data_IF_653807396174
#
_entry.id   IF_653807396174
#
_cell.length_a   1.000
_cell.length_b   1.000
_cell.length_c   1.000
_cell.angle_alpha   90.00
_cell.angle_beta   90.00
_cell.angle_gamma   90.00
#
_symmetry.space_group_name_H-M   'P 1'
#
loop_
_entity.id
_entity.type
_entity.pdbx_description
1 polymer ?
#
# COMPACT_ATOMS: atom_id res chain seq x y z
N UNK A 1 -15.69 -7.48 25.26
CA UNK A 1 -15.05 -6.88 24.99
C UNK A 1 -15.15 -5.18 26.05
N UNK A 2 -13.89 -5.00 26.02
CA UNK A 2 -13.70 -2.86 27.07
C UNK A 2 -14.07 -2.16 26.00
N UNK A 3 -14.06 -1.04 26.48
CA UNK A 3 -13.79 -0.24 25.41
C UNK A 3 -12.04 0.06 24.40
N UNK A 4 -11.23 -0.60 25.00
CA UNK A 4 -9.76 -0.05 24.55
C UNK A 4 -9.88 -1.49 23.30
N UNK A 5 -10.03 -2.71 23.76
CA UNK A 5 -10.19 -3.71 22.61
C UNK A 5 -10.93 -3.18 21.64
N UNK A 6 -12.16 -2.41 21.89
CA UNK A 6 -13.62 -1.96 20.54
C UNK A 6 -12.59 -0.90 19.97
N UNK A 7 -11.89 -0.18 20.39
CA UNK A 7 -10.64 0.57 19.47
C UNK A 7 -9.84 0.53 18.73
N UNK A 8 -9.35 -0.65 19.31
CA UNK A 8 -8.20 -1.78 18.14
C UNK A 8 -8.74 -2.22 17.41
N UNK A 9 -9.83 -2.93 17.77
CA UNK A 9 -10.43 -3.46 17.00
C UNK A 9 -11.29 -2.78 15.70
N UNK A 10 -11.66 -1.65 15.50
CA UNK A 10 -12.05 -0.30 14.59
C UNK A 10 -10.64 -0.16 14.07
N UNK A 11 -9.54 0.12 14.83
CA UNK A 11 -8.46 0.66 14.06
C UNK A 11 -8.08 -0.32 12.94
N UNK A 12 -8.09 -1.53 13.42
CA UNK A 12 -7.97 -2.94 12.49
C UNK A 12 -8.69 -2.97 11.48
N UNK A 13 -9.93 -2.74 11.79
CA UNK A 13 -10.87 -2.60 10.27
C UNK A 13 -10.80 -1.29 9.52
N UNK A 14 -10.32 -0.55 10.05
CA UNK A 14 -9.75 1.30 9.23
C UNK A 14 -8.56 0.77 8.31
N UNK A 15 -7.59 0.26 8.95
CA UNK A 15 -5.84 0.07 8.63
C UNK A 15 -5.98 -1.31 7.79
N UNK A 16 -6.72 -1.76 7.92
CA UNK A 16 -6.85 -3.13 6.80
C UNK A 16 -8.16 -3.82 6.19
N UNK A 17 -8.20 -3.88 5.05
CA UNK A 17 -9.30 -3.51 3.87
C UNK A 17 -8.75 -4.18 2.98
N UNK A 18 -9.39 -4.96 2.35
CA UNK A 18 -9.45 -5.43 1.01
C UNK A 18 -9.10 -4.09 -0.16
N UNK A 19 -8.71 -4.18 -1.47
CA UNK A 19 -7.74 -3.68 -2.09
C UNK A 19 -7.71 -4.11 -3.43
N UNK A 20 -8.24 -3.50 -4.38
CA UNK A 20 -8.19 -3.59 -6.03
C UNK A 20 -7.04 -2.93 -6.63
N UNK A 21 -5.86 -3.35 -6.72
CA UNK A 21 -5.03 -2.36 -7.51
C UNK A 21 -4.16 -1.67 -6.74
N UNK A 22 -4.05 -0.30 -7.16
CA UNK A 22 -3.13 0.55 -6.38
C UNK A 22 -4.14 1.79 -6.00
N UNK A 23 -4.05 2.26 -5.16
CA UNK A 23 -4.48 3.00 -4.47
C UNK A 23 -4.16 4.44 -4.95
N UNK A 24 -3.22 5.15 -5.76
CA UNK A 24 -2.61 6.24 -6.33
C UNK A 24 -3.22 6.39 -7.93
N UNK A 25 -3.37 5.38 -8.35
CA UNK A 25 -4.29 5.24 -9.63
C UNK A 25 -5.48 5.43 -9.67
N UNK A 26 -5.82 4.97 -8.79
CA UNK A 26 -7.55 4.64 -7.80
C UNK A 26 -7.84 5.74 -7.28
N UNK A 27 -6.87 6.81 -7.30
CA UNK A 27 -7.14 8.30 -6.87
C UNK A 27 -7.04 8.92 -7.89
N UNK A 28 -6.35 8.64 -9.18
CA UNK A 28 -6.33 9.49 -10.35
C UNK A 28 -7.74 9.08 -11.09
N UNK A 29 -8.08 8.02 -10.97
CA UNK A 29 -9.59 7.56 -11.89
C UNK A 29 -10.59 8.19 -10.99
N UNK A 30 -10.47 7.98 -9.74
CA UNK A 30 -11.87 8.91 -8.74
C UNK A 30 -12.28 10.26 -9.60
N UNK A 31 -10.68 10.75 -9.31
CA UNK A 31 -10.90 12.47 -9.73
C UNK A 31 -11.37 12.45 -10.96
N UNK A 32 -10.90 11.69 -11.84
CA UNK A 32 -11.43 11.88 -13.28
C UNK A 32 -12.60 11.20 -13.65
N UNK A 33 -13.15 10.43 -13.09
CA UNK A 33 -14.85 10.13 -12.94
C UNK A 33 -15.70 11.01 -12.35
N UNK A 34 -15.16 11.56 -11.35
CA UNK A 34 -16.02 12.96 -10.65
C UNK A 34 -16.11 13.98 -11.50
N UNK A 35 -15.03 14.28 -11.90
CA UNK A 35 -14.83 15.44 -12.99
C UNK A 35 -16.30 15.03 -14.11
N UNK A 36 -16.01 14.13 -14.90
CA UNK A 36 -16.44 13.22 -15.91
C UNK A 36 -18.11 13.49 -15.58
N UNK A 37 -18.48 13.05 -14.64
CA UNK A 37 -19.84 13.06 -14.20
C UNK A 37 -20.42 14.78 -13.99
N UNK A 38 -19.45 15.36 -13.47
CA UNK A 38 -20.13 16.45 -13.78
C UNK A 38 -19.80 17.55 -14.97
N UNK A 39 -18.73 17.53 -15.84
CA UNK A 39 -19.45 17.34 -17.08
C UNK A 39 -20.62 16.95 -17.85
N UNK A 40 -20.96 15.73 -17.51
CA UNK A 40 -22.22 14.67 -17.89
C UNK A 40 -23.28 15.66 -17.34
N UNK A 41 -23.12 16.03 -16.28
CA UNK A 41 -24.83 17.01 -15.91
C UNK A 41 -24.29 18.68 -16.93
N UNK A 42 -23.17 18.84 -17.27
CA UNK A 42 -23.48 20.35 -17.97
C UNK A 42 -23.67 19.93 -19.38
N UNK A 43 -23.32 18.92 -19.88
CA UNK A 43 -23.30 18.84 -21.38
C UNK A 43 -23.76 17.19 -21.46
N UNK A 44 -25.15 16.83 -21.69
CA UNK A 44 -25.36 15.28 -21.54
C UNK A 44 -24.64 14.90 -22.66
N UNK A 45 -24.43 13.54 -22.94
CA UNK A 45 -23.79 12.41 -23.68
C UNK A 45 -22.83 13.13 -24.53
N UNK A 46 -22.25 14.46 -23.73
CA UNK A 46 -21.02 14.66 -24.61
C UNK A 46 -19.83 13.51 -25.06
N UNK A 47 -19.78 14.13 -26.68
CA UNK A 47 -18.66 12.75 -27.17
C UNK A 47 -17.19 12.69 -26.66
N UNK A 48 -17.36 12.22 -26.01
CA UNK A 48 -15.43 11.47 -25.87
C UNK A 48 -14.39 10.63 -26.54
N UNK A 49 -15.55 10.44 -28.04
CA UNK A 49 -14.54 10.19 -28.55
C UNK A 49 -14.37 11.75 -29.68
N UNK A 50 -14.48 12.49 -29.62
CA UNK A 50 -14.40 13.81 -30.34
C UNK A 50 -12.82 14.69 -30.43
N UNK A 51 -12.49 15.14 -30.79
CA UNK A 51 -11.15 15.76 -30.93
C UNK A 51 -11.21 16.77 -30.09
N UNK A 52 -12.44 17.25 -29.45
CA UNK A 52 -12.09 18.41 -28.14
C UNK A 52 -11.80 17.72 -26.82
N UNK A 53 -12.69 16.64 -26.74
CA UNK A 53 -12.40 15.82 -25.56
C UNK A 53 -10.70 15.80 -25.10
N UNK A 54 -10.71 15.87 -23.77
CA UNK A 54 -8.59 15.87 -22.98
C UNK A 54 -9.11 15.80 -21.61
N UNK A 55 -8.31 15.22 -20.80
CA UNK A 55 -8.22 15.01 -19.37
C UNK A 55 -6.50 15.52 -19.05
N UNK A 56 -6.83 16.39 -18.46
CA UNK A 56 -5.44 16.70 -17.96
C UNK A 56 -5.57 16.46 -16.24
N UNK A 57 -4.32 16.15 -15.75
CA UNK A 57 -4.25 15.53 -14.16
C UNK A 57 -2.82 16.01 -13.86
N UNK A 58 -2.69 16.96 -12.94
CA UNK A 58 -1.98 17.65 -11.91
C UNK A 58 -1.60 16.46 -10.75
N UNK A 59 -0.87 16.18 -10.26
CA UNK A 59 -0.23 15.38 -8.91
C UNK A 59 0.53 15.38 -8.66
N UNK A 60 1.17 15.32 -7.12
CA UNK A 60 1.87 15.32 -6.02
C UNK A 60 3.23 14.90 -6.80
N UNK A 61 4.22 14.39 -6.65
CA UNK A 61 5.29 13.96 -7.01
C UNK A 61 5.75 12.18 -6.34
N UNK A 62 4.81 12.15 -4.82
CA UNK A 62 4.53 11.03 -4.82
C UNK A 62 3.35 9.90 -5.54
N UNK A 63 2.03 10.59 -5.57
CA UNK A 63 1.48 10.10 -6.58
C UNK A 63 2.32 9.83 -7.39
N UNK A 64 2.78 10.52 -8.41
CA UNK A 64 3.39 10.39 -9.67
C UNK A 64 4.50 8.88 -9.03
N UNK A 65 4.84 8.98 -8.36
CA UNK A 65 6.00 8.10 -7.65
C UNK A 65 5.75 6.49 -7.97
N UNK A 66 4.41 6.67 -7.11
CA UNK A 66 3.74 5.35 -6.66
C UNK A 66 2.72 4.68 -7.83
N UNK A 67 2.50 5.55 -8.78
CA UNK A 67 1.26 5.55 -9.64
C UNK A 67 2.00 5.03 -11.18
N UNK A 68 3.22 5.50 -11.56
CA UNK A 68 3.65 5.44 -12.86
C UNK A 68 3.88 4.23 -13.22
N UNK A 69 4.23 3.09 -12.87
CA UNK A 69 4.65 1.97 -12.94
C UNK A 69 3.92 0.62 -12.53
N UNK A 70 3.09 1.08 -12.06
CA UNK A 70 2.26 -0.12 -11.54
C UNK A 70 0.90 -0.60 -12.37
N UNK A 71 0.60 -1.64 -12.46
CA UNK A 71 -0.22 -2.25 -13.48
C UNK A 71 -2.03 -1.55 -13.54
N UNK A 72 -2.46 -1.36 -14.17
CA UNK A 72 -4.03 -1.31 -14.15
C UNK A 72 -4.82 -2.69 -14.23
N UNK A 73 -5.75 -2.70 -13.26
CA UNK A 73 -6.42 -4.55 -13.50
C UNK A 73 -7.08 -4.47 -15.20
N UNK A 74 -6.90 -5.63 -15.44
CA UNK A 74 -7.97 -5.65 -16.92
C UNK A 74 -7.39 -4.66 -17.79
N UNK A 75 -6.24 -3.99 -17.83
CA UNK A 75 -6.08 -2.90 -18.75
C UNK A 75 -4.59 -4.11 -19.98
N UNK A 76 -3.72 -5.03 -18.98
CA UNK A 76 -2.20 -5.24 -19.38
C UNK A 76 -1.44 -3.80 -20.02
N UNK A 77 -2.08 -2.66 -19.10
CA UNK A 77 -1.06 -1.63 -19.31
C UNK A 77 -0.64 -0.76 -17.74
N UNK A 78 0.52 0.01 -18.13
CA UNK A 78 0.71 0.38 -16.61
C UNK A 78 0.21 2.10 -16.83
N UNK A 79 0.20 2.47 -15.26
CA UNK A 79 0.40 3.71 -15.07
C UNK A 79 -1.01 4.99 -14.78
N UNK A 80 -0.27 5.74 -14.59
CA UNK A 80 -1.97 6.96 -14.43
C UNK A 80 -2.13 7.31 -16.12
N UNK A 81 -2.26 7.52 -16.89
CA UNK A 81 -2.85 7.85 -18.04
C UNK A 81 -3.65 6.74 -18.54
N UNK A 82 -3.88 5.44 -18.27
CA UNK A 82 -4.44 4.59 -18.50
C UNK A 82 -5.59 4.84 -17.73
N UNK A 83 -5.16 4.91 -15.87
CA UNK A 83 -6.19 5.05 -15.22
C UNK A 83 -6.97 6.12 -15.14
N UNK A 84 -6.82 7.13 -15.76
CA UNK A 84 -7.22 8.49 -15.74
C UNK A 84 -8.39 8.46 -17.16
N UNK A 85 -8.08 7.91 -17.81
CA UNK A 85 -8.54 7.20 -19.28
C UNK A 85 -9.76 6.28 -18.57
N UNK A 86 -10.04 5.48 -17.93
CA UNK A 86 -10.55 4.39 -17.33
C UNK A 86 -11.59 5.49 -16.16
N UNK A 87 -11.51 5.90 -15.98
CA UNK A 87 -12.42 6.77 -14.65
C UNK A 87 -13.06 7.87 -15.77
N UNK A 88 -12.49 8.84 -17.03
CA UNK A 88 -13.64 9.23 -17.32
C UNK A 88 -14.08 8.69 -18.52
N UNK A 89 -14.03 7.27 -18.81
CA UNK A 89 -14.79 6.50 -19.77
C UNK A 89 -15.92 5.70 -18.70
N UNK A 90 -15.42 5.20 -18.02
CA UNK A 90 -16.64 3.73 -17.12
C UNK A 90 -16.38 4.00 -15.39
N UNK A 91 -15.25 5.12 -14.85
CA UNK A 91 -15.65 5.22 -13.94
C UNK A 91 -17.13 5.98 -12.90
N UNK A 92 -17.33 5.45 -11.42
CA UNK A 92 -18.01 6.10 -11.20
C UNK A 92 -17.63 6.06 -9.45
N UNK A 93 -17.76 7.49 -9.10
CA UNK A 93 -17.59 8.36 -7.89
C UNK A 93 -17.78 7.59 -7.00
N UNK A 94 -19.29 7.70 -6.67
CA UNK A 94 -20.47 6.76 -5.72
C UNK A 94 -19.56 5.67 -5.40
N UNK A 95 -18.83 4.46 -5.99
CA UNK A 95 -17.97 3.51 -5.32
C UNK A 95 -16.30 3.86 -4.96
N UNK A 96 -16.08 5.48 -4.52
CA UNK A 96 -14.82 5.45 -3.81
C UNK A 96 -13.95 5.12 -4.63
N UNK A 97 -12.61 4.05 -3.31
CA UNK A 97 -11.67 3.27 -4.23
C UNK A 97 -11.86 1.96 -5.09
N UNK A 98 -13.46 2.12 -5.35
CA UNK A 98 -13.57 0.83 -6.11
C UNK A 98 -14.28 1.20 -7.86
N UNK A 99 -13.84 2.82 -7.93
CA UNK A 99 -14.22 3.23 -9.15
C UNK A 99 -13.90 2.52 -10.29
N UNK A 100 -13.43 1.74 -10.29
CA UNK A 100 -13.22 0.59 -11.88
C UNK A 100 -14.27 -0.69 -11.84
N UNK A 101 -15.15 -0.52 -10.55
CA UNK A 101 -15.71 -1.91 -10.27
C UNK A 101 -16.51 -2.27 -11.61
N UNK A 102 -17.12 -1.39 -12.41
CA UNK A 102 -17.49 -2.17 -13.48
C UNK A 102 -17.16 -1.77 -15.02
N UNK A 103 -15.84 -2.17 -15.26
CA UNK A 103 -15.22 -2.35 -15.66
C UNK A 103 -14.88 -3.08 -16.76
N UNK A 104 -14.99 -2.93 -17.86
CA UNK A 104 -15.60 -3.47 -18.85
C UNK A 104 -14.37 -3.85 -20.51
N UNK A 105 -14.60 -4.82 -21.42
CA UNK A 105 -13.54 -4.78 -22.18
C UNK A 105 -13.53 -3.93 -23.08
N UNK A 106 -14.86 -2.80 -23.62
CA UNK A 106 -14.95 -1.85 -24.53
C UNK A 106 -14.54 -0.72 -23.71
N UNK A 107 -14.85 -0.41 -22.39
CA UNK A 107 -14.13 0.67 -22.06
C UNK A 107 -12.39 0.77 -21.50
N UNK A 108 -12.00 -0.62 -21.94
CA UNK A 108 -10.53 -0.68 -21.79
C UNK A 108 -10.02 0.00 -23.30
N UNK A 109 -11.38 -1.13 -24.24
CA UNK A 109 -10.30 -0.44 -26.00
C UNK A 109 -10.56 0.96 -26.21
N UNK A 110 -11.55 1.77 -25.47
CA UNK A 110 -11.76 3.22 -25.37
C UNK A 110 -10.84 3.99 -25.10
N UNK A 111 -10.43 3.41 -23.03
CA UNK A 111 -9.54 4.01 -22.73
C UNK A 111 -8.05 3.92 -23.15
N UNK A 112 -7.48 2.88 -23.71
CA UNK A 112 -6.57 2.36 -24.73
C UNK A 112 -6.29 3.59 -25.70
N UNK A 113 -7.34 3.74 -26.20
CA UNK A 113 -7.45 4.80 -27.39
C UNK A 113 -6.98 6.17 -27.39
N UNK A 114 -8.27 6.31 -26.35
CA UNK A 114 -7.25 8.12 -25.67
C UNK A 114 -6.03 8.08 -25.12
N UNK A 115 -5.36 7.10 -24.86
CA UNK A 115 -3.99 7.35 -24.48
C UNK A 115 -3.39 7.31 -25.66
N UNK A 116 -3.39 6.59 -26.66
CA UNK A 116 -2.62 6.34 -27.63
C UNK A 116 -3.02 7.75 -28.26
N UNK A 117 -4.01 8.68 -28.53
CA UNK A 117 -4.41 9.70 -28.92
C UNK A 117 -3.32 10.60 -28.47
N UNK A 118 -2.92 11.05 -27.44
CA UNK A 118 -2.15 11.47 -26.28
C UNK A 118 -3.39 12.82 -25.81
N UNK A 119 -4.60 12.09 -25.66
CA UNK A 119 -5.66 12.96 -24.64
C UNK A 119 -5.84 13.00 -23.63
N UNK A 120 -4.75 12.41 -22.73
CA UNK A 120 -4.49 11.93 -21.25
C UNK A 120 -2.73 12.90 -20.75
N UNK A 121 -3.16 13.98 -20.64
CA UNK A 121 -1.93 14.67 -20.09
C UNK A 121 -1.79 14.45 -18.48
N UNK A 122 -0.50 14.08 -17.92
CA UNK A 122 -0.06 13.52 -16.66
C UNK A 122 0.92 14.86 -16.12
N UNK A 123 0.74 15.92 -15.33
CA UNK A 123 2.35 16.73 -14.92
C UNK A 123 2.02 16.83 -13.52
N UNK A 124 3.38 17.03 -12.55
CA UNK A 124 3.84 17.24 -11.47
C UNK A 124 2.80 18.83 -10.81
N UNK A 125 2.77 18.55 -9.75
CA UNK A 125 2.12 20.17 -9.46
C UNK A 125 2.88 20.08 -8.15
N UNK A 126 3.47 21.30 -8.02
CA UNK A 126 5.01 21.79 -7.44
C UNK A 126 4.19 22.49 -6.00
N UNK A 127 4.33 21.95 -4.91
CA UNK A 127 4.20 22.93 -3.16
C UNK A 127 2.31 22.72 -2.69
N UNK A 128 2.08 21.64 -3.14
CA UNK A 128 1.01 20.60 -2.84
C UNK A 128 1.02 19.68 -2.19
N UNK A 129 -0.09 19.42 -1.52
CA UNK A 129 0.06 18.00 -0.26
C UNK A 129 0.62 16.90 -0.92
N UNK A 130 1.52 15.91 0.18
CA UNK A 130 2.15 14.80 -0.31
C UNK A 130 1.27 13.98 -0.89
N UNK A 131 0.07 13.84 -0.84
CA UNK A 131 -1.27 13.15 -1.39
C UNK A 131 -2.20 14.06 -2.25
N UNK A 132 -2.08 14.32 -3.43
CA UNK A 132 -2.79 15.31 -4.20
C UNK A 132 -2.71 14.95 -5.74
N UNK A 133 -4.39 15.16 -6.06
CA UNK A 133 -4.78 14.97 -7.52
C UNK A 133 -5.91 16.02 -7.63
N UNK A 134 -4.91 16.62 -8.84
CA UNK A 134 -6.10 17.52 -9.51
C UNK A 134 -6.89 16.75 -11.07
N UNK A 135 -7.63 16.63 -11.31
CA UNK A 135 -8.09 16.28 -12.55
C UNK A 135 -9.09 17.68 -13.05
N UNK A 136 -8.77 17.52 -14.06
CA UNK A 136 -9.28 18.65 -15.43
C UNK A 136 -9.80 18.21 -16.77
N UNK A 137 -11.49 18.22 -16.75
CA UNK A 137 -11.97 17.40 -18.32
C UNK A 137 -12.29 18.59 -19.17
N UNK A 138 -11.65 18.45 -20.45
CA UNK A 138 -12.17 19.93 -21.28
C UNK A 138 -13.06 19.16 -22.43
N UNK A 139 -13.98 19.46 -22.82
CA UNK A 139 -14.95 19.02 -23.78
C UNK A 139 -15.86 20.02 -24.14
N UNK A 140 -16.24 20.01 -25.58
CA UNK A 140 -17.06 20.92 -25.95
C UNK A 140 -16.75 22.83 -25.86
N UNK A 141 -15.51 23.32 -25.63
CA UNK A 141 -15.28 24.39 -25.18
C UNK A 141 -15.89 24.47 -23.15
N UNK A 142 -16.06 23.66 -22.59
CA UNK A 142 -16.27 23.73 -21.10
C UNK A 142 -15.51 22.86 -20.42
N UNK A 143 -14.99 22.97 -19.22
CA UNK A 143 -14.60 22.72 -18.49
C UNK A 143 -14.97 21.93 -17.00
N UNK A 144 -14.59 21.25 -16.51
CA UNK A 144 -14.85 20.64 -15.34
C UNK A 144 -13.65 20.07 -14.17
N UNK A 145 -13.64 19.89 -12.88
CA UNK A 145 -12.30 19.64 -12.40
C UNK A 145 -12.95 18.80 -11.47
N UNK A 146 -12.21 18.37 -10.29
CA UNK A 146 -12.28 17.18 -9.53
C UNK A 146 -10.88 17.20 -8.43
N UNK A 147 -10.60 17.67 -7.20
CA UNK A 147 -9.38 17.98 -6.30
C UNK A 147 -9.45 16.83 -5.61
N UNK A 148 -8.28 15.92 -5.09
CA UNK A 148 -8.34 14.59 -4.06
C UNK A 148 -7.06 15.53 -3.27
N UNK A 149 -7.12 15.40 -1.87
CA UNK A 149 -6.17 16.05 -0.96
C UNK A 149 -6.09 15.05 0.15
N UNK A 150 -5.28 14.59 1.16
CA UNK A 150 -4.63 14.02 2.15
C UNK A 150 -4.75 12.41 1.94
N UNK A 151 -6.12 12.14 1.94
CA UNK A 151 -6.38 10.92 1.41
C UNK A 151 -7.07 10.60 0.51
N UNK A 152 -6.92 9.37 -0.06
CA UNK A 152 -7.23 8.84 -2.06
C UNK A 152 -8.68 8.75 -2.46
N UNK A 153 -9.33 8.92 -1.19
CA UNK A 153 -11.06 9.64 -1.99
C UNK A 153 -11.77 10.79 -1.30
N UNK A 154 -10.49 11.51 -0.60
CA UNK A 154 -11.32 12.51 0.08
C UNK A 154 -11.34 13.52 -1.40
N UNK A 155 -12.22 13.71 -1.88
CA UNK A 155 -12.84 15.09 -2.58
C UNK A 155 -13.15 15.82 -1.87
N UNK A 156 -11.99 17.27 -2.41
CA UNK A 156 -12.04 18.57 -1.47
C UNK A 156 -12.62 19.53 -2.13
N UNK A 157 -12.52 19.92 -3.39
CA UNK A 157 -13.09 20.73 -4.43
C UNK A 157 -13.69 19.88 -5.68
N UNK A 158 -14.50 20.43 -6.39
CA UNK A 158 -15.40 20.40 -7.77
C UNK A 158 -15.54 21.67 -8.32
N UNK A 159 -16.11 21.81 -9.72
CA UNK A 159 -16.45 22.77 -10.06
C UNK A 159 -16.53 22.35 -11.51
N UNK A 160 -17.53 23.23 -12.22
CA UNK A 160 -17.51 23.20 -13.71
C UNK A 160 -17.53 24.93 -14.19
N UNK A 161 -16.88 25.16 -15.21
CA UNK A 161 -16.73 26.41 -15.84
C UNK A 161 -16.26 27.52 -14.55
N UNK A 162 -15.63 26.98 -13.83
CA UNK A 162 -14.63 27.92 -12.72
C UNK A 162 -13.84 27.70 -12.72
N UNK A 163 -12.76 28.51 -12.26
CA UNK A 163 -11.37 28.33 -11.88
C UNK A 163 -11.11 27.94 -10.53
N UNK A 164 -10.31 27.01 -10.76
CA UNK A 164 -10.01 25.98 -9.27
C UNK A 164 -9.13 27.40 -8.43
N UNK A 165 -10.20 27.81 -7.47
CA UNK A 165 -9.36 28.73 -6.42
C UNK A 165 -8.56 28.43 -5.75
N UNK A 166 -7.72 27.38 -5.45
CA UNK A 166 -6.71 26.61 -4.47
C UNK A 166 -5.37 26.44 -4.88
N UNK A 167 -4.32 26.60 -4.94
CA UNK A 167 -3.12 26.64 -4.46
C UNK A 167 -2.88 27.91 -3.46
N UNK A 168 -3.79 28.85 -3.22
CA UNK A 168 -3.62 29.79 -2.78
C UNK A 168 -4.19 30.44 -1.50
N UNK A 169 -5.10 29.18 -1.22
CA UNK A 169 -5.33 29.00 0.20
C UNK A 169 -4.19 28.32 1.06
N UNK A 170 -3.06 29.59 1.14
CA UNK A 170 -1.99 29.84 2.39
C UNK A 170 -3.31 29.96 3.63
N UNK A 171 -3.37 29.71 4.37
CA UNK A 171 -4.23 29.55 5.29
C UNK A 171 -2.95 30.17 6.58
N UNK A 172 -3.09 31.28 6.16
CA UNK A 172 -2.41 32.45 7.01
C UNK A 172 -3.10 31.63 8.69
N UNK A 173 -2.91 31.06 9.24
CA UNK A 173 -3.47 30.27 10.30
C UNK A 173 -2.34 28.86 10.56
N UNK A 174 -1.19 29.26 12.09
CA UNK A 174 -0.48 28.18 11.99
C UNK A 174 -0.49 26.91 11.56
N UNK A 175 0.45 26.87 11.01
CA UNK A 175 0.68 24.98 10.52
C UNK A 175 0.89 24.57 11.86
N UNK A 176 -0.10 24.21 12.90
CA UNK A 176 -0.09 22.74 13.49
C UNK A 176 0.88 22.20 12.40
N UNK A 177 2.09 21.97 12.55
CA UNK A 177 3.04 20.64 11.83
C UNK A 177 1.72 19.75 12.13
N UNK A 178 0.84 19.11 10.87
CA UNK A 178 -0.09 17.90 10.57
C UNK A 178 0.88 17.07 11.02
N UNK A 179 0.87 16.40 12.14
CA UNK A 179 2.04 15.35 12.28
C UNK A 179 1.61 14.12 11.28
N UNK A 180 2.88 14.57 10.64
CA UNK A 180 2.88 13.47 9.32
C UNK A 180 2.90 12.13 10.07
N UNK A 181 2.75 11.89 11.14
CA UNK A 181 2.57 10.77 12.08
C UNK A 181 1.78 10.48 12.68
N UNK A 182 0.52 9.48 12.71
CA UNK A 182 -0.39 9.24 13.33
C UNK A 182 0.08 8.43 14.64
N UNK A 183 0.10 9.42 15.64
CA UNK A 183 -0.35 8.32 17.41
C UNK A 183 -1.30 7.42 17.10
N UNK A 184 -1.58 6.18 17.40
CA UNK A 184 -2.45 5.73 17.41
C UNK A 184 -2.64 4.74 19.42
N UNK A 185 -1.91 5.54 19.74
CA UNK A 185 -1.92 5.82 21.16
C UNK A 185 -1.50 3.93 21.82
N UNK A 186 -0.93 3.34 20.55
CA UNK A 186 -0.68 2.36 20.62
C UNK A 186 0.75 1.47 21.45
N UNK A 187 0.87 0.54 22.16
CA UNK A 187 2.67 -0.32 22.38
C UNK A 187 2.88 -1.09 21.80
N UNK A 188 4.15 -1.65 21.67
CA UNK A 188 4.25 -2.94 21.78
C UNK A 188 3.61 -4.15 22.39
N UNK A 189 3.91 -3.52 23.42
CA UNK A 189 3.27 -4.30 25.27
C UNK A 189 1.86 -4.47 25.13
N UNK A 190 1.22 -3.91 24.75
CA UNK A 190 -0.37 -3.61 24.46
C UNK A 190 -1.19 -4.68 23.33
N UNK A 191 -0.21 -4.15 22.12
CA UNK A 191 -0.28 -5.60 20.99
C UNK A 191 0.10 -6.72 21.24
N UNK A 192 0.80 -7.37 22.17
CA UNK A 192 1.30 -8.35 22.53
C UNK A 192 0.03 -8.44 23.84
N UNK A 193 -0.32 -8.11 24.58
CA UNK A 193 -1.69 -8.46 25.78
C UNK A 193 -2.44 -8.35 24.91
N UNK A 194 -3.13 -7.80 23.89
CA UNK A 194 -4.38 -7.91 23.29
C UNK A 194 -4.48 -9.27 22.61
N UNK A 195 -3.08 -9.55 21.39
CA UNK A 195 -3.97 -10.31 20.86
C UNK A 195 -3.12 -11.90 21.56
N UNK A 196 -2.52 -11.71 23.15
CA UNK A 196 -2.64 -12.82 23.60
C UNK A 196 -4.61 -12.83 24.19
N UNK A 197 -5.14 -11.93 24.79
CA UNK A 197 -5.95 -12.34 25.89
C UNK A 197 -7.43 -12.09 24.75
N UNK A 198 -7.71 -11.16 23.74
CA UNK A 198 -8.84 -11.03 22.78
C UNK A 198 -9.59 -12.14 22.39
N UNK A 199 -10.94 -12.25 22.67
CA UNK A 199 -11.79 -13.15 22.34
C UNK A 199 -12.04 -13.79 20.88
N UNK A 200 -11.78 -14.69 20.40
CA UNK A 200 -11.26 -15.22 19.24
C UNK A 200 -12.26 -14.63 18.15
N UNK A 201 -13.33 -14.59 18.55
CA UNK A 201 -15.01 -14.53 18.10
C UNK A 201 -15.01 -13.50 17.52
N UNK A 202 -14.43 -12.39 18.34
CA UNK A 202 -13.92 -10.63 18.25
C UNK A 202 -12.88 -10.62 17.04
N UNK A 203 -12.17 -11.67 16.83
CA UNK A 203 -10.78 -11.23 15.92
C UNK A 203 -10.96 -11.76 14.32
N UNK A 204 -11.55 -13.19 14.72
CA UNK A 204 -11.78 -14.11 13.22
C UNK A 204 -12.03 -13.51 12.20
N UNK A 205 -12.22 -12.28 11.78
CA UNK A 205 -12.56 -11.74 10.33
C UNK A 205 -11.29 -11.16 9.65
N UNK A 206 -9.91 -11.39 10.76
CA UNK A 206 -8.51 -11.27 9.98
C UNK A 206 -8.12 -12.69 8.82
N UNK A 207 -9.43 -13.06 9.38
CA UNK A 207 -8.90 -14.35 8.51
C UNK A 207 -9.26 -14.37 6.99
N UNK A 208 -9.77 -13.69 6.44
CA UNK A 208 -9.83 -12.69 5.27
C UNK A 208 -8.78 -12.39 4.67
N UNK A 209 -7.65 -12.31 5.54
CA UNK A 209 -6.09 -11.92 4.76
C UNK A 209 -5.77 -13.30 4.05
N UNK A 210 -5.88 -14.53 4.80
CA UNK A 210 -5.73 -15.92 4.32
C UNK A 210 -6.07 -15.85 2.95
N UNK A 211 -7.42 -15.70 2.83
CA UNK A 211 -8.58 -15.79 2.02
C UNK A 211 -8.15 -14.91 0.96
N UNK A 212 -8.14 -13.62 0.69
CA UNK A 212 -7.37 -12.70 -0.73
C UNK A 212 -6.14 -12.96 -0.87
N UNK A 213 -5.25 -12.83 0.23
CA UNK A 213 -3.53 -12.87 -0.29
C UNK A 213 -3.66 -14.34 -0.88
N UNK A 214 -3.84 -15.70 0.20
CA UNK A 214 -3.27 -16.63 -1.04
C UNK A 214 -4.21 -17.13 -2.10
N UNK A 215 -5.50 -16.60 -2.52
CA UNK A 215 -5.80 -16.53 -3.81
C UNK A 215 -4.65 -15.77 -4.97
N UNK A 216 -4.74 -14.71 -4.43
CA UNK A 216 -3.68 -13.83 -5.04
C UNK A 216 -2.28 -14.20 -5.28
N UNK A 217 -1.89 -15.46 -4.75
CA UNK A 217 -0.33 -15.60 -4.46
C UNK A 217 -0.62 -16.76 -4.90
N UNK A 218 -1.77 -18.05 -5.33
CA UNK A 218 -1.52 -19.04 -5.99
C UNK A 218 -2.05 -18.93 -7.40
N UNK A 219 -2.49 -17.48 -8.11
CA UNK A 219 -2.57 -16.57 -8.93
C UNK A 219 -0.87 -16.36 -9.92
N UNK A 220 -0.84 -15.37 -8.67
CA UNK A 220 0.59 -15.12 -9.13
C UNK A 220 1.98 -16.53 -9.49
N UNK A 221 1.47 -17.67 -8.77
CA UNK A 221 2.28 -19.11 -9.35
C UNK A 221 1.87 -19.66 -10.56
N UNK A 222 0.69 -19.46 -10.66
CA UNK A 222 0.47 -20.34 -11.99
C UNK A 222 0.36 -18.84 -13.26
N UNK A 223 0.32 -17.76 -13.22
CA UNK A 223 -0.18 -17.13 -14.05
C UNK A 223 1.75 -16.65 -14.59
N UNK A 224 2.10 -15.79 -15.30
CA UNK A 224 2.71 -15.11 -15.81
C UNK A 224 2.95 -14.00 -15.59
N UNK A 225 2.70 -13.00 -14.02
CA UNK A 225 3.07 -12.03 -13.40
C UNK A 225 3.86 -11.32 -13.51
N UNK A 226 4.41 -10.19 -13.61
CA UNK A 226 5.46 -9.14 -13.13
C UNK A 226 6.88 -9.74 -14.07
N UNK A 227 7.56 -9.68 -12.87
CA UNK A 227 8.82 -10.61 -12.86
C UNK A 227 9.33 -11.62 -12.46
N UNK A 228 7.85 -12.35 -12.28
CA UNK A 228 7.70 -13.50 -12.04
C UNK A 228 8.89 -14.56 -10.56
N UNK A 229 8.84 -13.27 -9.67
CA UNK A 229 9.86 -13.85 -8.76
C UNK A 229 9.13 -14.90 -7.96
N UNK A 230 8.36 -14.73 -7.80
CA UNK A 230 7.26 -16.08 -6.55
C UNK A 230 8.03 -17.52 -7.60
N UNK A 231 7.45 -17.37 -8.76
CA UNK A 231 6.96 -18.29 -9.24
C UNK A 231 8.51 -18.97 -9.94
N UNK A 232 9.59 -18.16 -9.99
CA UNK A 232 10.87 -18.50 -10.29
C UNK A 232 11.81 -19.00 -9.04
N UNK A 233 11.24 -18.76 -8.15
CA UNK A 233 11.67 -19.09 -6.46
C UNK A 233 11.24 -20.30 -6.30
N UNK A 234 10.03 -20.72 -6.64
CA UNK A 234 8.81 -22.14 -6.18
C UNK A 234 9.43 -23.22 -7.20
N UNK A 235 10.30 -22.65 -8.39
CA UNK A 235 10.89 -23.78 -9.73
C UNK A 235 12.22 -23.79 -9.44
N UNK A 236 13.01 -23.43 -8.62
CA UNK A 236 13.98 -23.46 -8.83
C UNK A 236 14.77 -23.96 -7.46
N UNK A 237 14.02 -25.11 -7.43
CA UNK A 237 14.36 -26.30 -6.16
C UNK A 237 16.02 -26.49 -5.88
N UNK A 238 16.91 -26.50 -7.16
CA UNK A 238 18.36 -26.69 -6.69
C UNK A 238 19.00 -25.30 -6.15
N UNK A 239 18.18 -24.34 -6.01
CA UNK A 239 18.74 -23.11 -5.03
C UNK A 239 18.00 -22.78 -3.84
N UNK A 240 16.98 -22.52 -3.85
CA UNK A 240 15.76 -22.43 -3.35
C UNK A 240 15.25 -24.00 -2.88
N UNK A 241 15.30 -24.36 -1.79
CA UNK A 241 14.85 -25.86 -1.60
C UNK A 241 13.33 -25.68 -1.32
N UNK A 242 12.88 -26.67 -0.64
CA UNK A 242 11.88 -27.07 0.14
C UNK A 242 11.49 -26.71 1.59
N UNK A 243 12.35 -25.89 2.18
CA UNK A 243 12.32 -25.33 3.28
C UNK A 243 11.22 -24.36 3.50
N UNK A 244 11.09 -23.40 4.62
CA UNK A 244 9.79 -22.60 5.36
C UNK A 244 10.15 -20.88 4.24
N UNK A 245 11.38 -21.04 4.14
CA UNK A 245 11.80 -19.69 3.99
C UNK A 245 11.62 -19.76 2.74
N UNK A 246 11.93 -20.67 1.51
CA UNK A 246 11.64 -20.17 0.03
C UNK A 246 10.61 -20.86 -0.13
N UNK A 247 9.97 -21.28 0.61
CA UNK A 247 7.95 -20.99 0.51
C UNK A 247 7.10 -20.10 0.96
N UNK A 248 7.52 -19.27 2.05
CA UNK A 248 7.33 -18.19 2.42
C UNK A 248 7.38 -17.11 1.50
N UNK A 249 8.63 -16.70 1.11
CA UNK A 249 9.10 -16.38 0.10
C UNK A 249 9.03 -16.53 -0.88
N UNK A 250 8.52 -17.82 -1.85
CA UNK A 250 7.69 -17.82 -3.31
C UNK A 250 6.16 -16.96 -3.00
N UNK A 251 5.61 -18.03 -2.01
CA UNK A 251 3.95 -17.35 -1.99
C UNK A 251 3.89 -15.58 -1.79
N UNK A 252 5.00 -15.34 -1.08
CA UNK A 252 4.17 -13.95 -0.60
C UNK A 252 4.86 -12.65 -2.00
N UNK A 253 6.41 -13.34 -2.90
CA UNK A 253 6.35 -12.58 -4.31
C UNK A 253 5.46 -12.53 -5.26
N UNK A 254 4.97 -14.20 -5.72
CA UNK A 254 3.82 -14.79 -6.31
C UNK A 254 2.67 -13.95 -6.26
N UNK A 255 2.12 -13.09 -5.05
CA UNK A 255 0.93 -12.38 -4.46
C UNK A 255 1.27 -10.64 -4.84
N UNK A 256 2.98 -10.87 -4.66
CA UNK A 256 2.83 -9.33 -4.98
C UNK A 256 3.26 -9.06 -6.79
N UNK A 257 3.86 -10.13 -7.07
CA UNK A 257 3.97 -10.06 -8.73
C UNK A 257 2.73 -9.91 -9.06
N UNK A 258 1.64 -11.04 -8.84
CA UNK A 258 0.43 -10.68 -10.05
C UNK A 258 -0.55 -9.11 -9.62
N UNK A 259 0.12 -8.81 -8.04
CA UNK A 259 -0.74 -7.51 -7.97
C UNK A 259 -0.27 -6.27 -8.71
N UNK A 260 1.11 -6.30 -8.44
CA UNK A 260 1.80 -5.21 -9.23
C UNK A 260 1.03 -5.14 -11.32
N UNK A 261 1.38 -6.28 -11.20
CA UNK A 261 1.30 -6.64 -12.75
C UNK A 261 -0.43 -5.95 -13.23
N UNK A 262 -1.07 -5.78 -12.63
CA UNK A 262 -2.61 -5.76 -12.21
C UNK A 262 -3.62 -7.16 -12.81
N UNK A 263 -3.46 -7.76 -11.80
CA UNK A 263 -4.41 -8.86 -11.76
C UNK A 263 -5.50 -8.40 -10.72
N UNK A 264 -6.60 -8.97 -11.25
CA UNK A 264 -8.08 -8.67 -10.97
C UNK A 264 -8.69 -9.20 -9.50
N UNK A 265 -7.95 -10.16 -8.62
CA UNK A 265 -8.29 -10.20 -7.60
C UNK A 265 -7.65 -9.15 -6.48
N UNK A 266 -8.26 -8.94 -5.81
CA UNK A 266 -8.06 -8.12 -4.35
C UNK A 266 -6.96 -8.34 -3.24
N UNK A 267 -6.39 -7.91 -3.16
CA UNK A 267 -5.50 -8.17 -1.96
C UNK A 267 -6.04 -7.82 -0.67
N UNK A 268 -5.70 -8.33 0.56
CA UNK A 268 -6.19 -7.36 1.88
C UNK A 268 -4.83 -6.67 1.79
N UNK A 269 -5.13 -4.81 2.29
CA UNK A 269 -3.92 -4.31 2.33
C UNK A 269 -3.55 -4.00 3.63
N UNK A 270 -2.46 -3.03 3.69
CA UNK A 270 -2.71 -2.78 5.55
C UNK A 270 -2.13 -1.42 5.21
N UNK A 271 -2.58 -0.40 6.46
CA UNK A 271 -2.28 1.12 6.10
C UNK A 271 -2.33 1.37 5.05
N UNK A 272 -3.46 1.00 4.02
CA UNK A 272 -3.86 1.79 2.53
C UNK A 272 -2.46 1.20 1.54
N UNK A 273 -1.55 -0.14 2.51
CA UNK A 273 -1.04 -0.49 0.99
C UNK A 273 -1.31 -2.23 0.70
N UNK A 274 -1.48 -2.27 -0.44
CA UNK A 274 -1.56 -3.93 -0.75
C UNK A 274 -0.14 -4.92 -0.60
N UNK A 275 0.60 -4.59 -0.93
CA UNK A 275 1.96 -5.11 -0.88
C UNK A 275 2.17 -4.72 0.96
N UNK A 276 2.08 -3.84 1.30
CA UNK A 276 2.37 -4.29 2.75
C UNK A 276 1.10 -5.55 3.33
N UNK A 277 0.14 -5.07 3.15
CA UNK A 277 -0.82 -6.32 3.22
C UNK A 277 -0.52 -7.75 3.33
N UNK A 278 0.18 -7.48 2.12
CA UNK A 278 0.60 -9.02 1.69
C UNK A 278 1.96 -9.66 2.09
N UNK A 279 2.45 -8.62 2.21
CA UNK A 279 3.84 -9.17 3.11
C UNK A 279 3.83 -9.10 4.51
N UNK A 280 2.78 -8.45 5.02
CA UNK A 280 2.57 -8.69 6.84
C UNK A 280 2.00 -10.19 7.15
N UNK A 281 0.92 -10.50 6.20
CA UNK A 281 0.20 -11.62 6.37
C UNK A 281 0.93 -12.85 6.01
N UNK A 282 1.36 -12.74 4.54
CA UNK A 282 1.51 -14.19 3.95
C UNK A 282 2.68 -14.92 4.28
N UNK A 283 3.82 -14.18 5.33
CA UNK A 283 4.85 -15.36 6.03
C UNK A 283 3.93 -15.91 7.02
N UNK A 284 2.99 -15.94 7.53
CA UNK A 284 1.98 -15.59 8.83
C UNK A 284 1.39 -17.03 7.78
N UNK A 285 0.41 -16.87 7.35
CA UNK A 285 -0.14 -17.70 6.21
C UNK A 285 0.56 -18.98 5.97
N UNK A 286 1.29 -18.82 5.58
CA UNK A 286 2.63 -19.63 5.20
C UNK A 286 2.95 -20.96 5.93
N UNK A 287 3.51 -19.72 7.13
CA UNK A 287 3.59 -20.91 8.23
C UNK A 287 2.58 -21.65 8.90
N UNK A 288 1.13 -21.30 8.59
CA UNK A 288 0.09 -21.56 9.34
C UNK A 288 -0.33 -23.11 8.39
N UNK A 289 -0.29 -22.60 7.29
CA UNK A 289 -0.10 -24.04 6.20
C UNK A 289 0.64 -24.81 6.56
N UNK A 290 1.81 -24.53 6.21
CA UNK A 290 3.17 -25.72 6.06
C UNK A 290 3.06 -26.72 7.77
N UNK A 291 2.53 -25.88 8.37
CA UNK A 291 2.95 -26.57 10.03
C UNK A 291 1.16 -27.07 10.54
N UNK A 292 0.32 -26.85 9.94
CA UNK A 292 -0.97 -26.90 10.12
C UNK A 292 -1.42 -26.49 11.59
N UNK A 293 -1.52 -24.97 11.36
CA UNK A 293 -1.59 -23.95 12.46
C UNK A 293 -2.82 -23.98 12.70
N UNK A 294 -4.08 -23.85 13.98
CA UNK A 294 -5.39 -23.87 13.57
C UNK A 294 -6.05 -22.46 13.17
N UNK A 295 -7.10 -22.28 12.99
CA UNK A 295 -7.28 -21.02 12.75
C UNK A 295 -7.13 -19.61 13.75
N UNK A 296 -7.76 -20.29 14.95
CA UNK A 296 -7.80 -19.08 16.40
C UNK A 296 -6.09 -18.94 16.62
N UNK A 297 -4.93 -19.53 16.50
CA UNK A 297 -3.79 -19.76 16.34
C UNK A 297 -3.11 -18.54 15.46
N UNK A 298 -3.81 -18.84 14.44
CA UNK A 298 -3.40 -17.90 12.59
C UNK A 298 -4.13 -16.64 13.31
N UNK A 299 -5.47 -16.51 13.40
CA UNK A 299 -5.97 -14.90 13.83
C UNK A 299 -5.47 -14.07 14.83
N UNK A 300 -4.86 -15.09 15.86
CA UNK A 300 -4.11 -13.80 16.91
C UNK A 300 -2.50 -13.86 16.33
N UNK A 301 -1.98 -14.46 15.42
CA UNK A 301 -0.69 -13.99 14.86
C UNK A 301 -0.87 -13.13 13.47
N UNK A 302 -2.09 -13.06 13.15
CA UNK A 302 -2.03 -12.23 12.10
C UNK A 302 -2.79 -10.58 12.71
N UNK A 303 -3.32 -10.88 13.79
CA UNK A 303 -3.35 -9.37 14.61
C UNK A 303 -2.45 -8.85 15.00
N UNK A 304 -1.75 -9.33 15.53
CA UNK A 304 -0.31 -9.17 16.06
C UNK A 304 0.44 -8.55 15.46
N UNK A 305 0.74 -9.45 13.72
CA UNK A 305 1.25 -9.00 12.71
C UNK A 305 1.00 -7.75 12.66
N UNK A 306 -0.32 -7.56 12.12
CA UNK A 306 -1.19 -6.04 11.26
C UNK A 306 -1.35 -5.20 12.31
N UNK A 307 -0.92 -5.29 13.61
CA UNK A 307 -1.09 -4.19 14.90
C UNK A 307 0.22 -3.42 14.77
N UNK A 308 1.58 -4.95 14.80
CA UNK A 308 2.89 -4.19 15.08
C UNK A 308 3.08 -3.07 13.76
N UNK A 309 2.52 -3.88 12.42
CA UNK A 309 2.67 -2.69 11.36
C UNK A 309 1.90 -1.39 11.35
N UNK A 310 1.18 -1.48 11.62
CA UNK A 310 -0.15 -0.37 11.87
C UNK A 310 0.83 0.59 12.84
N UNK A 311 1.05 0.00 13.63
CA UNK A 311 1.99 1.27 14.39
C UNK A 311 3.21 1.80 14.31
N UNK A 312 4.12 0.77 14.03
CA UNK A 312 5.53 1.25 12.72
C UNK A 312 4.95 2.14 11.77
N UNK A 313 3.70 1.96 10.93
CA UNK A 313 3.46 2.71 10.48
C UNK A 313 3.09 4.31 10.89
N UNK A 314 2.50 4.53 11.91
CA UNK A 314 2.19 5.58 12.27
C UNK A 314 3.33 6.63 12.97
N UNK A 315 4.31 6.37 12.82
CA UNK A 315 5.71 6.84 12.85
C UNK A 315 6.70 7.41 11.88
N UNK A 316 6.15 6.43 10.64
CA UNK A 316 6.71 6.47 9.18
C UNK A 316 5.87 7.67 8.50
N UNK A 317 4.72 8.03 8.59
CA UNK A 317 3.41 8.82 7.78
C UNK A 317 3.41 7.89 6.66
N UNK A 318 2.14 8.29 6.34
CA UNK A 318 1.37 7.17 4.62
C UNK A 318 2.35 7.03 3.68
N UNK A 319 2.55 8.13 3.57
CA UNK A 319 4.06 8.64 2.15
C UNK A 319 5.47 8.44 2.71
N UNK A 320 6.49 7.71 2.57
CA UNK A 320 7.33 8.07 3.55
C UNK A 320 8.98 7.13 2.37
N UNK A 321 10.16 8.26 2.15
CA UNK A 321 11.14 7.45 1.94
C UNK A 321 11.90 5.90 1.74
N UNK A 322 10.90 5.20 3.13
CA UNK A 322 11.44 3.72 3.51
C UNK A 322 10.35 2.34 2.49
N UNK A 323 10.60 1.62 2.40
CA UNK A 323 9.46 0.71 1.48
C UNK A 323 8.91 0.32 2.66
N UNK A 324 7.47 0.11 2.29
CA UNK A 324 6.03 -0.63 3.16
C UNK A 324 7.01 -1.63 3.30
N UNK A 325 7.54 -2.97 2.93
CA UNK A 325 7.57 -3.67 2.76
C UNK A 325 8.46 -3.84 4.36
N UNK A 326 9.28 -2.95 4.42
CA UNK A 326 10.51 -2.86 5.98
C UNK A 326 9.47 -3.55 7.18
N UNK A 327 8.22 -2.15 7.04
CA UNK A 327 7.37 -2.14 8.10
C UNK A 327 6.76 -3.51 7.91
N UNK A 328 5.99 -4.01 7.06
CA UNK A 328 5.40 -4.99 6.83
C UNK A 328 6.21 -6.29 7.05
N UNK A 329 7.08 -6.69 7.09
CA UNK A 329 8.40 -7.89 7.01
C UNK A 329 8.65 -8.04 8.91
N UNK A 330 8.38 -6.25 9.37
CA UNK A 330 8.94 -6.88 10.98
C UNK A 330 7.17 -7.17 11.70
N UNK A 331 6.52 -6.76 11.50
CA UNK A 331 5.15 -7.01 11.33
C UNK A 331 4.59 -8.79 11.44
N UNK A 332 5.45 -9.23 10.17
CA UNK A 332 5.23 -10.31 10.30
C UNK A 332 6.22 -11.38 11.01
N UNK A 333 7.34 -10.97 11.09
CA UNK A 333 8.71 -11.43 12.14
C UNK A 333 7.91 -11.33 13.49
N UNK A 334 7.04 -10.63 14.03
CA UNK A 334 6.34 -10.57 15.22
C UNK A 334 5.47 -12.03 15.20
N UNK A 335 4.49 -12.07 13.79
CA UNK A 335 3.38 -13.20 14.20
C UNK A 335 4.13 -14.36 13.92
N UNK A 336 5.39 -14.65 13.46
CA UNK A 336 6.20 -15.81 13.31
C UNK A 336 6.99 -16.30 14.85
N UNK A 337 6.98 -15.05 15.09
CA UNK A 337 7.51 -15.04 17.25
C UNK A 337 6.77 -16.12 17.65
N UNK A 338 5.60 -15.10 17.64
CA UNK A 338 4.41 -15.64 18.84
C UNK A 338 3.68 -16.98 18.28
N UNK A 339 3.81 -17.09 16.90
CA UNK A 339 3.37 -18.99 15.97
C UNK A 339 4.58 -19.99 16.99
N UNK A 340 5.67 -19.16 16.87
CA UNK A 340 6.68 -20.49 17.71
C UNK A 340 6.61 -20.36 19.07
N UNK A 341 5.64 -19.48 20.01
CA UNK A 341 6.00 -19.97 21.36
C UNK A 341 6.62 -18.91 21.92
N UNK A 342 7.03 -17.64 21.00
CA UNK A 342 7.99 -16.69 21.63
C UNK A 342 6.99 -15.95 22.11
N UNK A 343 7.47 -14.78 23.56
CA UNK A 343 6.53 -14.10 24.54
C UNK A 343 7.39 -12.62 23.65
N UNK A 344 7.00 -11.40 24.81
CA UNK A 344 6.83 -9.90 24.05
C UNK A 344 8.71 -10.06 24.24
N UNK A 345 9.40 -10.06 24.83
CA UNK A 345 10.82 -9.90 24.84
C UNK A 345 11.25 -10.46 23.36
N UNK A 346 10.79 -11.51 23.21
CA UNK A 346 11.86 -12.43 21.96
C UNK A 346 10.48 -11.50 20.85
N UNK A 347 9.41 -10.88 20.40
CA UNK A 347 8.83 -9.88 19.51
C UNK A 347 9.68 -8.49 19.54
N UNK A 348 9.77 -7.79 20.92
CA UNK A 348 10.63 -6.72 20.87
C UNK A 348 12.24 -7.13 19.98
N UNK A 349 12.51 -8.39 20.31
CA UNK A 349 14.30 -8.86 20.13
C UNK A 349 14.02 -8.64 18.32
N UNK A 350 12.76 -9.39 18.06
CA UNK A 350 12.71 -9.71 16.38
C UNK A 350 12.47 -8.06 15.72
N UNK A 351 11.48 -7.01 16.58
CA UNK A 351 11.83 -5.46 15.48
C UNK A 351 13.05 -5.23 15.62
N UNK A 352 13.63 -4.98 16.83
CA UNK A 352 14.98 -4.82 17.02
C UNK A 352 16.39 -5.34 15.97
N UNK A 353 15.67 -6.81 15.51
CA UNK A 353 16.42 -7.34 14.56
C UNK A 353 16.35 -6.99 12.93
N UNK A 354 14.48 -6.53 13.08
CA UNK A 354 14.31 -6.39 11.41
C UNK A 354 14.68 -4.80 11.15
N UNK A 355 14.85 -3.55 12.40
CA UNK A 355 14.99 -2.49 11.98
C UNK A 355 16.39 -2.69 12.08
N UNK A 356 17.26 -3.09 12.35
CA UNK A 356 18.60 -3.30 12.10
C UNK A 356 19.33 -3.74 11.42
N UNK A 357 18.27 -4.46 10.52
CA UNK A 357 19.06 -5.36 9.72
C UNK A 357 18.11 -4.63 7.91
N UNK A 358 17.19 -4.12 7.85
CA UNK A 358 16.75 -3.37 6.59
C UNK A 358 16.15 -2.53 6.61
N UNK A 359 16.50 -1.70 7.07
CA UNK A 359 16.28 -0.33 7.13
C UNK A 359 16.61 0.62 6.17
N UNK A 360 17.60 0.07 5.55
CA UNK A 360 18.27 0.67 4.07
C UNK A 360 17.09 0.80 3.04
N UNK A 361 16.20 -0.13 3.41
CA UNK A 361 15.60 -0.40 2.19
C UNK A 361 14.29 0.72 1.64
N UNK A 362 15.22 1.15 0.25
CA UNK A 362 14.17 2.88 -0.12
C UNK A 362 12.80 2.47 -1.04
N UNK A 363 11.99 3.05 -1.02
CA UNK A 363 11.25 2.97 -1.50
C UNK A 363 11.10 4.33 -3.14
N UNK A 364 10.97 3.37 -3.80
CA UNK A 364 11.46 4.01 -5.23
C UNK A 364 10.00 3.91 -6.28
N UNK A 365 8.70 4.13 -5.50
CA UNK A 365 7.75 3.38 -6.05
C UNK A 365 6.87 2.23 -6.59
N UNK A 366 5.58 2.39 -6.47
CA UNK A 366 4.99 1.00 -6.33
C UNK A 366 5.33 0.38 -8.57
N UNK A 367 5.72 -0.62 -8.33
CA UNK A 367 6.07 -1.32 -9.30
C UNK A 367 6.06 -2.75 -9.49
N UNK A 368 6.63 -3.50 -10.58
CA UNK A 368 6.41 -5.35 -10.86
C UNK A 368 7.96 -5.83 -9.96
N UNK A 369 8.81 -4.96 -9.66
CA UNK A 369 10.19 -4.65 -8.88
C UNK A 369 10.13 -4.54 -7.85
N UNK A 370 8.88 -4.65 -7.21
CA UNK A 370 8.32 -4.38 -5.61
C UNK A 370 8.71 -5.88 -5.24
N UNK A 371 8.33 -7.11 -6.18
CA UNK A 371 8.19 -8.84 -5.90
C UNK A 371 9.58 -8.96 -5.31
N UNK A 372 10.39 -8.33 -5.76
CA UNK A 372 11.82 -8.94 -5.31
C UNK A 372 12.35 -8.32 -3.58
N UNK A 373 11.66 -6.87 -3.18
CA UNK A 373 11.97 -5.99 -2.11
C UNK A 373 10.96 -7.16 -0.99
N UNK A 374 9.79 -7.54 -1.39
CA UNK A 374 9.05 -8.37 -0.49
C UNK A 374 9.27 -9.45 -0.50
N UNK A 375 10.09 -10.85 -1.60
CA UNK A 375 11.25 -11.49 -1.17
C UNK A 375 12.14 -11.12 0.02
N UNK A 376 12.63 -10.39 -0.02
CA UNK A 376 14.16 -9.91 0.84
C UNK A 376 12.92 -10.16 2.30
N UNK A 377 12.37 -9.28 1.98
CA UNK A 377 11.57 -8.82 3.87
C UNK A 377 11.53 -9.86 4.22
N UNK A 378 10.50 -10.80 3.19
CA UNK A 378 10.02 -12.37 4.03
C UNK A 378 11.44 -13.39 4.61
N UNK A 379 12.70 -13.28 3.93
CA UNK A 379 13.48 -13.72 4.06
C UNK A 379 14.16 -13.64 5.72
N UNK A 380 14.13 -11.77 5.41
CA UNK A 380 14.99 -10.77 6.86
C UNK A 380 13.70 -11.13 7.76
N UNK A 381 12.26 -11.24 7.81
CA UNK A 381 11.51 -11.25 8.67
C UNK A 381 11.73 -13.08 9.07
N UNK A 382 12.38 -13.76 8.87
CA UNK A 382 12.24 -15.29 9.21
C UNK A 382 13.06 -15.51 9.74
N UNK A 383 14.79 -15.10 9.36
CA UNK A 383 15.81 -14.58 9.96
C UNK A 383 15.35 -14.26 11.69
N UNK A 384 14.94 -12.86 11.26
CA UNK A 384 14.75 -12.18 12.94
C UNK A 384 14.09 -12.40 13.82
N UNK A 385 13.25 -13.82 13.47
CA UNK A 385 12.26 -14.55 14.27
C UNK A 385 12.95 -15.63 15.04
N UNK A 386 13.96 -16.33 14.03
CA UNK A 386 14.68 -17.35 14.40
C UNK A 386 15.82 -16.66 14.93
N UNK A 387 16.34 -15.83 15.32
CA UNK A 387 17.35 -15.40 16.05
C UNK A 387 16.47 -14.59 17.28
N UNK A 388 15.61 -13.90 17.28
CA UNK A 388 14.80 -13.56 18.70
C UNK A 388 14.62 -14.85 19.45
N UNK A 389 14.00 -16.13 18.97
CA UNK A 389 13.85 -16.78 20.01
C UNK A 389 14.89 -17.81 20.26
N UNK A 390 16.12 -17.59 19.54
CA UNK A 390 17.42 -18.21 20.29
C UNK A 390 18.06 -17.28 21.01
N UNK A 391 17.22 -15.96 21.49
CA UNK A 391 17.73 -14.51 22.48
C UNK A 391 18.74 -14.13 22.11
N UNK A 392 18.74 -14.17 20.58
CA UNK A 392 19.77 -13.28 19.89
C UNK A 392 19.05 -11.78 18.96
N UNK A 393 19.44 -10.50 19.47
CA UNK A 393 19.13 -9.61 19.12
C UNK A 393 20.35 -8.10 19.12
N UNK A 394 19.61 -7.76 18.10
CA UNK A 394 20.52 -6.17 18.18
C UNK A 394 20.32 -5.25 19.61
N UNK A 395 21.36 -4.77 19.81
CA UNK A 395 21.39 -3.74 21.27
C UNK A 395 21.75 -2.40 21.14
N UNK A 396 21.42 -1.78 22.04
CA UNK A 396 21.73 -0.17 21.98
C UNK A 396 22.93 0.51 22.07
N UNK A 397 23.71 -0.37 21.58
CA UNK A 397 25.00 0.04 21.24
C UNK A 397 25.37 -0.21 19.60
N UNK A 398 24.11 -0.53 18.87
CA UNK A 398 23.97 -1.07 17.40
C UNK A 398 23.44 0.47 16.73
N UNK A 399 23.72 0.94 15.78
CA UNK A 399 22.78 2.40 14.97
C UNK A 399 22.10 2.98 15.70
N UNK A 400 20.92 2.49 15.57
CA UNK A 400 19.06 3.44 15.50
C UNK A 400 18.15 2.95 16.90
N UNK A 401 19.13 1.61 17.36
CA UNK A 401 18.87 0.73 18.18
C UNK A 401 18.30 1.53 19.75
N UNK A 402 17.60 1.25 20.64
CA UNK A 402 17.56 1.88 21.60
C UNK A 402 16.90 0.47 22.53
N UNK A 403 17.18 0.80 24.12
CA UNK A 403 17.09 -0.25 24.78
C UNK A 403 15.67 -0.43 24.87
N UNK A 404 14.65 0.62 24.96
CA UNK A 404 13.34 1.08 24.52
C UNK A 404 12.73 0.72 23.84
N UNK A 405 11.94 -0.26 22.87
CA UNK A 405 11.31 -0.56 22.31
C UNK A 405 10.26 0.19 21.03
N UNK A 406 10.12 1.15 22.34
CA UNK A 406 9.29 2.27 21.42
C UNK A 406 10.31 3.05 20.80
N UNK A 407 11.58 3.48 21.72
CA UNK A 407 12.33 4.31 21.13
C UNK A 407 12.80 4.08 19.77
N UNK A 408 13.11 2.52 19.91
CA UNK A 408 13.91 2.09 18.85
C UNK A 408 12.55 2.06 17.26
N UNK A 409 11.29 1.88 17.36
CA UNK A 409 10.44 2.54 16.58
C UNK A 409 11.01 4.07 16.04
N UNK A 410 10.20 4.99 17.00
CA UNK A 410 10.37 6.09 17.06
C UNK A 410 11.56 6.72 15.79
N UNK A 411 13.37 5.88 16.67
CA UNK A 411 14.10 6.50 15.74
C UNK A 411 14.02 5.73 14.24
N UNK A 412 13.28 4.96 13.92
CA UNK A 412 13.24 4.47 12.35
C UNK A 412 11.72 5.29 12.12
N UNK A 413 11.30 5.33 12.19
CA UNK A 413 9.93 6.72 12.06
C UNK A 413 10.69 7.91 11.51
N UNK A 414 11.58 9.02 12.68
CA UNK A 414 12.67 9.92 12.53
C UNK A 414 13.74 9.43 11.12
N UNK A 415 14.30 8.38 10.93
CA UNK A 415 14.58 8.42 9.72
C UNK A 415 14.49 8.24 8.35
N UNK A 416 13.24 7.36 8.22
CA UNK A 416 12.21 7.23 7.41
C UNK A 416 11.30 8.85 6.62
N UNK A 417 11.25 9.10 7.58
CA UNK A 417 9.98 10.83 7.45
C UNK A 417 11.20 11.71 7.57
N UNK A 418 11.67 12.11 8.26
CA UNK A 418 12.49 13.74 8.41
C UNK A 418 14.14 13.18 7.62
N UNK A 419 14.75 12.23 8.04
CA UNK A 419 16.25 11.90 7.32
C UNK A 419 16.05 11.50 5.94
N UNK A 420 14.96 11.37 5.69
CA UNK A 420 14.95 10.70 3.78
C UNK A 420 14.35 11.66 3.27
N UNK A 421 14.06 12.95 3.39
CA UNK A 421 13.04 13.76 2.88
C UNK A 421 13.90 14.33 1.25
N UNK A 422 15.42 14.19 1.62
CA UNK A 422 16.64 14.65 -0.02
C UNK A 422 16.22 13.59 -0.73
N UNK A 423 16.40 12.23 -0.07
CA UNK A 423 16.38 11.21 -0.69
C UNK A 423 15.46 11.03 -1.54
N UNK A 424 13.91 10.98 -1.03
CA UNK A 424 12.70 10.85 -1.67
C UNK A 424 12.34 12.35 -2.73
N UNK A 425 12.82 13.47 -2.19
CA UNK A 425 13.10 14.38 -3.82
C UNK A 425 13.76 13.85 -4.36
N UNK A 426 15.04 13.37 -4.40
CA UNK A 426 15.68 12.77 -5.67
C UNK A 426 15.51 11.61 -6.19
N UNK A 427 14.96 10.84 -5.39
CA UNK A 427 14.38 9.68 -5.97
C UNK A 427 13.63 9.99 -7.06
N UNK A 428 12.42 10.77 -6.91
CA UNK A 428 11.40 11.77 -7.62
C UNK A 428 11.78 11.86 -9.17
N UNK A 429 12.93 12.82 -8.91
CA UNK A 429 13.36 13.60 -10.03
C UNK A 429 14.09 13.13 -10.73
N UNK A 430 15.05 12.06 -10.56
CA UNK A 430 15.29 10.64 -11.43
C UNK A 430 14.08 9.96 -11.68
N UNK A 431 13.46 9.86 -11.42
CA UNK A 431 11.91 8.88 -11.92
C UNK A 431 11.25 9.78 -13.05
N UNK A 432 11.07 11.06 -12.77
CA UNK A 432 10.59 12.32 -13.83
C UNK A 432 11.85 12.24 -14.82
N UNK A 433 12.78 12.30 -14.90
CA UNK A 433 14.02 12.74 -16.26
C UNK A 433 14.10 10.80 -16.62
N UNK A 434 13.29 10.29 -16.71
CA UNK A 434 13.55 9.20 -17.51
C UNK A 434 12.36 9.37 -18.53
#
# INVERSE_FOLDING_TARGET
MTARECEIIGLIHKEVKPALGCTEPVAVALATAKATELMNGKIPDFDRKGSGFKINVGVSGNILKNGMGVGIPGTGMIGLRIAAALGAVCGSSEYGLEVLKDLNDEAVVLAKRLVAENRVNICIVNNCPKLYVKCDILADGHTSFCVIEDVHDRIVETGVDTEYAGLCHKKEGKSEEEKSTRDYGLTVKEIYEFAESVDYEDIKFILEDKTLNLALAEEGLRGDYGLKVGKTISNSGDVFGNDFVSYAMALTAAASDARMAGCTLPAMSNSGSGNQGITVSMPVIAYALKYDVSDEKLARALIMSNLIAIHIKGYLGRLSALCGCVVASTGSSCGLVWLRGGGYEQICSAIKNMIGNITGMVCDGAKVGCAMKVASGVSSSIQSAVLALDGIHACETDGIIDKDIEKTIENLGNVGSKGMELADELIQKIMVCK
#
